data_IF_479903247651
#
_entry.id   IF_479903247651
#
_cell.length_a   1.000
_cell.length_b   1.000
_cell.length_c   1.000
_cell.angle_alpha   90.00
_cell.angle_beta   90.00
_cell.angle_gamma   90.00
#
_symmetry.space_group_name_H-M   'P 1'
#
loop_
_entity.id
_entity.type
_entity.pdbx_description
1 polymer ?
#
# COMPACT_ATOMS: atom_id res chain seq x y z
N UNK A 1 -4.93 2.97 7.60
CA UNK A 1 -4.86 2.27 8.05
C UNK A 1 -5.20 0.61 8.20
N UNK A 2 -6.11 0.59 7.45
CA UNK A 2 -6.74 -1.05 7.28
C UNK A 2 -6.08 -2.09 5.74
N UNK A 3 -5.42 -1.30 4.97
CA UNK A 3 -4.87 -2.23 4.31
C UNK A 3 -3.93 -2.81 4.69
N UNK A 4 -2.81 -2.27 5.38
CA UNK A 4 -1.29 -3.18 6.26
C UNK A 4 -1.83 -4.17 7.01
N UNK A 5 -2.66 -3.61 8.00
CA UNK A 5 -3.01 -4.26 9.10
C UNK A 5 -4.33 -6.06 8.17
N UNK A 6 -4.99 -5.62 7.32
CA UNK A 6 -5.00 -6.90 6.57
C UNK A 6 -4.34 -7.34 6.19
N UNK A 7 -3.30 -7.11 5.38
CA UNK A 7 -2.25 -7.87 4.62
C UNK A 7 -1.27 -8.65 5.97
N UNK A 8 -0.91 -8.10 7.11
CA UNK A 8 -0.37 -8.44 8.05
C UNK A 8 -1.34 -9.62 8.57
N UNK A 9 -2.73 -10.02 8.55
CA UNK A 9 -2.95 -10.83 9.16
C UNK A 9 -3.68 -11.95 7.91
N UNK A 10 -3.84 -11.71 6.82
CA UNK A 10 -3.90 -13.00 5.59
C UNK A 10 -2.67 -13.72 5.09
N UNK A 11 -1.67 -12.93 5.49
CA UNK A 11 -0.22 -12.93 5.04
C UNK A 11 0.37 -13.89 6.27
N UNK A 12 0.98 -15.12 5.02
CA UNK A 12 2.07 -16.28 6.22
C UNK A 12 3.25 -15.47 6.26
N UNK A 13 3.81 -16.11 7.30
CA UNK A 13 5.31 -15.44 7.09
C UNK A 13 6.17 -15.02 6.53
N UNK A 14 6.30 -16.20 5.56
CA UNK A 14 6.91 -16.13 4.12
C UNK A 14 7.02 -15.16 3.42
N UNK A 15 5.44 -14.94 2.64
CA UNK A 15 4.83 -13.75 1.90
C UNK A 15 4.31 -12.33 2.29
N UNK A 16 5.08 -12.28 3.92
CA UNK A 16 4.23 -10.84 4.09
C UNK A 16 5.41 -9.78 3.84
N UNK A 17 6.70 -10.27 3.85
CA UNK A 17 7.35 -9.16 3.00
C UNK A 17 6.93 -8.80 1.83
N UNK A 18 7.13 -9.68 0.67
CA UNK A 18 6.38 -9.12 -0.43
C UNK A 18 5.24 -8.74 -0.91
N UNK A 19 4.34 -8.75 0.22
CA UNK A 19 2.66 -8.36 0.00
C UNK A 19 2.92 -6.94 0.57
N UNK A 20 3.65 -6.80 1.61
CA UNK A 20 4.12 -5.14 1.70
C UNK A 20 4.86 -4.25 1.20
N UNK A 21 6.32 -5.09 0.21
CA UNK A 21 6.33 -4.22 -0.97
C UNK A 21 5.84 -3.77 -1.81
N UNK A 22 4.69 -5.10 -2.52
CA UNK A 22 3.75 -4.98 -3.59
C UNK A 22 2.81 -3.44 -3.39
N UNK A 23 2.28 -3.36 -1.88
CA UNK A 23 1.71 -2.01 -1.75
C UNK A 23 2.74 -0.89 -2.16
N UNK A 24 3.97 -0.99 -1.85
CA UNK A 24 4.69 0.37 -1.86
C UNK A 24 4.74 0.25 -3.63
N UNK A 25 4.90 -0.61 -4.05
CA UNK A 25 5.49 -0.88 -5.56
C UNK A 25 4.00 -0.11 -5.93
N UNK A 26 2.48 -0.67 -5.79
CA UNK A 26 1.87 -0.02 -6.43
C UNK A 26 1.03 1.77 -5.99
N UNK A 27 1.73 2.11 -5.25
CA UNK A 27 1.69 3.29 -5.05
C UNK A 27 3.00 4.50 -5.74
N UNK A 28 4.26 3.90 -6.40
CA UNK A 28 5.09 4.50 -6.99
C UNK A 28 4.22 4.22 -8.43
N UNK A 29 4.08 3.05 -8.73
CA UNK A 29 3.61 2.61 -10.21
C UNK A 29 2.54 3.71 -10.53
N UNK A 30 1.35 3.75 -9.83
CA UNK A 30 0.09 4.51 -9.68
C UNK A 30 0.48 6.18 -9.58
N UNK A 31 2.00 6.59 -9.22
CA UNK A 31 2.68 8.13 -9.17
C UNK A 31 3.11 8.00 -10.72
N UNK A 32 3.64 6.95 -10.95
CA UNK A 32 4.27 6.87 -12.57
C UNK A 32 2.93 7.36 -13.81
N UNK A 33 2.37 6.17 -13.47
CA UNK A 33 1.14 6.32 -14.22
C UNK A 33 0.74 7.40 -14.74
N UNK A 34 0.16 8.15 -13.77
CA UNK A 34 -0.49 9.79 -13.53
C UNK A 34 0.27 10.43 -14.15
N UNK A 35 1.89 11.03 -13.59
CA UNK A 35 3.00 11.64 -14.79
C UNK A 35 3.04 11.52 -16.30
N UNK A 36 3.23 9.90 -16.50
CA UNK A 36 3.06 9.14 -18.23
C UNK A 36 1.79 9.84 -18.23
N UNK A 37 0.53 9.73 -18.64
CA UNK A 37 -0.60 10.13 -18.78
C UNK A 37 -0.24 11.60 -18.74
N UNK A 38 -0.05 12.79 -17.62
CA UNK A 38 -0.59 13.85 -17.71
C UNK A 38 0.70 14.69 -18.62
N UNK A 39 1.79 14.14 -18.89
CA UNK A 39 2.63 14.62 -19.29
C UNK A 39 2.90 13.96 -21.25
N UNK A 40 2.09 12.58 -21.21
CA UNK A 40 1.92 12.36 -22.92
C UNK A 40 0.52 12.51 -23.35
N UNK A 41 -0.44 12.35 -22.54
CA UNK A 41 -1.66 12.22 -22.67
C UNK A 41 -2.68 13.57 -22.97
N UNK A 42 -2.71 14.01 -22.06
CA UNK A 42 -3.14 15.13 -21.48
C UNK A 42 -2.81 16.46 -22.01
N UNK A 43 -1.61 16.76 -22.08
CA UNK A 43 -0.96 17.45 -22.30
C UNK A 43 -0.99 18.33 -24.08
N UNK A 44 -0.98 17.36 -24.87
CA UNK A 44 -1.41 17.62 -26.31
C UNK A 44 -2.37 19.07 -27.14
N UNK A 45 -2.75 19.58 -26.22
CA UNK A 45 -4.05 20.30 -26.29
C UNK A 45 -4.11 21.21 -25.61
N UNK A 46 -2.99 22.10 -25.25
CA UNK A 46 -3.08 23.41 -24.69
C UNK A 46 -3.13 24.72 -26.20
N UNK A 47 -3.72 24.53 -27.05
CA UNK A 47 -3.75 25.25 -28.00
C UNK A 47 -5.35 25.07 -28.69
N UNK A 48 -5.99 24.63 -27.96
CA UNK A 48 -7.38 24.77 -28.46
C UNK A 48 -8.68 24.23 -26.98
N UNK A 49 -9.72 25.18 -27.44
CA UNK A 49 -10.66 25.12 -26.53
C UNK A 49 -11.48 23.58 -26.04
N UNK A 50 -11.11 23.19 -24.86
CA UNK A 50 -12.25 22.48 -24.34
C UNK A 50 -12.14 21.63 -22.98
N UNK A 51 -12.66 22.16 -21.90
CA UNK A 51 -12.36 21.89 -20.49
C UNK A 51 -12.63 20.85 -20.02
N UNK A 52 -11.79 19.48 -20.63
CA UNK A 52 -11.77 18.29 -20.46
C UNK A 52 -10.00 17.54 -20.53
N UNK A 53 -9.41 18.12 -19.72
CA UNK A 53 -7.69 17.56 -19.36
C UNK A 53 -7.85 16.38 -18.21
N UNK A 54 -8.21 17.45 -17.25
CA UNK A 54 -7.89 17.13 -15.46
C UNK A 54 -9.56 15.71 -15.72
N UNK A 55 -10.19 16.04 -15.88
CA UNK A 55 -11.67 15.41 -15.76
C UNK A 55 -11.27 14.02 -16.26
N UNK A 56 -10.89 13.79 -17.43
CA UNK A 56 -10.16 12.23 -17.27
C UNK A 56 -9.42 11.84 -17.14
N UNK A 57 -8.61 12.49 -16.54
CA UNK A 57 -7.58 12.24 -15.62
C UNK A 57 -7.80 11.39 -13.88
N UNK A 58 -9.13 12.32 -13.67
CA UNK A 58 -9.84 12.05 -13.00
C UNK A 58 -10.80 10.73 -12.32
N UNK A 59 -11.73 10.67 -14.26
CA UNK A 59 -12.30 9.77 -14.49
C UNK A 59 -11.67 8.41 -14.21
N UNK A 60 -9.78 8.22 -15.01
CA UNK A 60 -9.78 7.10 -15.19
C UNK A 60 -9.08 6.47 -13.52
N UNK A 61 -9.14 7.55 -12.63
CA UNK A 61 -9.17 7.08 -11.20
C UNK A 61 -10.34 6.70 -10.47
N UNK A 62 -11.42 6.95 -11.07
CA UNK A 62 -12.54 6.66 -10.94
C UNK A 62 -12.62 5.44 -11.13
N UNK A 63 -12.64 4.86 -12.50
CA UNK A 63 -12.67 3.62 -13.05
C UNK A 63 -11.29 2.40 -12.14
N UNK A 64 -10.32 3.08 -11.94
CA UNK A 64 -9.25 2.25 -11.42
C UNK A 64 -9.87 1.98 -9.64
N UNK A 65 -10.63 2.80 -9.01
CA UNK A 65 -11.10 2.53 -8.10
C UNK A 65 -12.60 1.55 -8.01
N UNK A 66 -13.43 1.67 -9.27
CA UNK A 66 -14.24 1.02 -9.53
C UNK A 66 -14.18 -0.53 -9.45
N UNK A 67 -12.70 -0.74 -10.39
CA UNK A 67 -12.55 -2.40 -10.62
C UNK A 67 -11.79 -2.91 -8.81
N UNK A 68 -11.39 -1.51 -8.23
CA UNK A 68 -11.19 -2.00 -6.51
C UNK A 68 -12.02 -2.52 -5.66
N UNK A 69 -13.20 -2.37 -6.55
CA UNK A 69 -14.90 -3.09 -5.95
C UNK A 69 -14.58 -4.48 -5.97
N UNK A 70 -13.74 -5.07 -6.70
CA UNK A 70 -13.51 -6.39 -6.63
C UNK A 70 -12.84 -7.19 -4.93
N UNK A 71 -12.34 -6.07 -4.63
CA UNK A 71 -11.90 -6.71 -3.35
C UNK A 71 -13.12 -7.16 -2.39
N UNK A 72 -14.26 -6.90 -2.33
CA UNK A 72 -15.26 -7.71 -2.14
C UNK A 72 -15.50 -9.17 -2.30
N UNK A 73 -14.75 -9.55 -3.32
CA UNK A 73 -14.70 -10.85 -3.61
C UNK A 73 -13.55 -11.91 -2.55
N UNK A 74 -12.37 -10.76 -2.06
CA UNK A 74 -11.90 -11.50 -0.80
C UNK A 74 -12.33 -11.88 0.53
N UNK A 75 -11.99 -12.99 0.78
CA UNK A 75 -12.28 -12.98 1.94
C UNK A 75 -11.91 -12.36 3.27
N UNK A 76 -12.70 -12.01 4.48
CA UNK A 76 -12.77 -11.19 5.41
C UNK A 76 -11.12 -11.30 6.16
N UNK A 77 -10.63 -10.80 6.98
CA UNK A 77 -9.58 -11.48 8.00
C UNK A 77 -9.86 -12.56 8.71
N UNK A 78 -8.85 -13.28 9.09
CA UNK A 78 -8.86 -14.70 9.90
C UNK A 78 -9.57 -14.47 11.03
N UNK A 79 -8.41 -14.00 12.05
CA UNK A 79 -8.33 -13.05 13.27
C UNK A 79 -9.88 -12.73 13.60
N UNK A 80 -10.50 -11.58 12.75
CA UNK A 80 -11.55 -10.84 12.70
C UNK A 80 -12.70 -11.71 12.96
N UNK A 81 -12.57 -12.77 11.75
CA UNK A 81 -14.11 -13.74 11.69
C UNK A 81 -13.63 -14.81 12.72
N UNK A 82 -12.73 -14.69 13.77
CA UNK A 82 -12.66 -15.83 14.84
C UNK A 82 -12.99 -15.29 16.48
N UNK A 83 -13.48 -14.03 16.21
CA UNK A 83 -14.28 -13.17 17.24
C UNK A 83 -15.89 -13.80 17.30
N UNK A 84 -16.18 -13.88 15.91
CA UNK A 84 -17.44 -14.29 15.92
C UNK A 84 -17.64 -15.82 15.55
N UNK A 85 -17.51 -16.19 14.46
CA UNK A 85 -17.29 -18.08 14.43
C UNK A 85 -16.66 -18.44 13.59
N UNK A 86 -16.01 -19.69 14.50
CA UNK A 86 -14.85 -20.28 13.78
C UNK A 86 -14.78 -21.25 12.74
N UNK A 87 -16.24 -21.54 12.46
CA UNK A 87 -16.26 -21.98 11.51
C UNK A 87 -15.76 -21.11 9.69
N UNK A 88 -16.36 -19.74 9.75
CA UNK A 88 -16.20 -18.95 8.86
C UNK A 88 -14.79 -18.76 8.85
N UNK A 89 -13.83 -18.43 9.97
CA UNK A 89 -12.68 -18.53 10.05
C UNK A 89 -11.76 -19.32 9.48
N UNK A 90 -11.87 -20.83 9.65
CA UNK A 90 -11.68 -21.87 8.73
C UNK A 90 -12.16 -21.94 7.41
N UNK A 91 -13.61 -21.01 6.76
CA UNK A 91 -13.53 -21.17 5.91
C UNK A 91 -12.65 -20.45 4.82
N UNK A 92 -12.57 -19.58 5.74
CA UNK A 92 -11.64 -18.11 5.26
C UNK A 92 -10.07 -18.32 4.64
N UNK A 93 -9.49 -19.08 6.28
CA UNK A 93 -8.24 -19.88 5.80
C UNK A 93 -8.20 -21.08 4.87
N UNK A 94 -9.02 -21.72 4.18
CA UNK A 94 -9.25 -23.16 3.37
C UNK A 94 -9.04 -22.02 2.11
N UNK A 95 -9.38 -21.06 1.74
CA UNK A 95 -9.33 -20.20 1.02
C UNK A 95 -7.96 -19.60 0.38
N UNK A 96 -7.56 -19.15 1.89
CA UNK A 96 -6.29 -18.49 1.89
C UNK A 96 -5.38 -19.16 1.78
N UNK A 97 -5.11 -20.66 2.13
CA UNK A 97 -4.14 -21.72 2.19
C UNK A 97 -4.17 -22.84 1.08
N UNK A 98 -3.10 -23.17 0.67
CA UNK A 98 -3.29 -24.77 0.29
C UNK A 98 -2.74 -25.63 1.21
N UNK A 99 -2.24 -25.91 2.52
CA UNK A 99 -2.17 -26.34 3.86
C UNK A 99 -2.93 -26.19 4.81
N UNK A 100 -3.28 -27.60 5.29
CA UNK A 100 -4.39 -27.85 6.86
C UNK A 100 -4.69 -26.42 7.40
N UNK A 101 -4.95 -25.93 7.36
CA UNK A 101 -5.73 -24.36 7.80
C UNK A 101 -6.26 -24.94 9.49
N UNK A 102 -6.70 -26.40 10.16
CA UNK A 102 -6.82 -26.47 11.44
C UNK A 102 -5.84 -26.02 12.82
N UNK A 103 -4.11 -26.04 11.99
CA UNK A 103 -3.64 -25.62 13.01
C UNK A 103 -3.10 -24.72 12.78
N UNK A 104 -3.18 -23.41 12.22
CA UNK A 104 -3.06 -22.12 12.03
C UNK A 104 -4.66 -21.10 12.85
N UNK A 105 -5.85 -22.42 12.69
CA UNK A 105 -6.86 -21.72 13.16
C UNK A 105 -6.76 -21.72 14.32
N UNK A 106 -6.59 -22.59 15.02
CA UNK A 106 -6.42 -23.27 16.69
C UNK A 106 -5.38 -21.81 16.89
N UNK A 107 -4.38 -22.05 16.53
CA UNK A 107 -3.30 -20.59 17.11
C UNK A 107 -4.01 -19.58 17.23
N UNK A 108 -4.25 -19.61 16.29
CA UNK A 108 -5.47 -17.87 15.81
C UNK A 108 -6.19 -17.58 17.10
N UNK A 109 -7.29 -19.42 17.43
CA UNK A 109 -8.24 -18.87 18.54
C UNK A 109 -8.03 -19.05 20.04
N UNK A 110 -6.44 -19.60 20.18
CA UNK A 110 -5.94 -19.68 21.43
C UNK A 110 -5.42 -18.00 21.85
N UNK A 111 -4.82 -17.48 21.01
CA UNK A 111 -4.47 -15.68 20.84
C UNK A 111 -5.40 -15.11 21.30
N UNK A 112 -6.26 -14.91 20.56
CA UNK A 112 -7.74 -14.66 20.60
C UNK A 112 -8.30 -14.82 22.16
N UNK A 113 -8.02 -15.75 22.45
CA UNK A 113 -8.73 -16.36 23.87
C UNK A 113 -7.96 -15.92 24.87
N UNK A 114 -6.64 -15.92 24.49
CA UNK A 114 -5.41 -15.24 25.68
C UNK A 114 -5.74 -13.53 25.62
N UNK A 115 -6.01 -12.94 24.47
CA UNK A 115 -5.91 -11.60 24.46
C UNK A 115 -7.01 -11.02 25.01
N UNK A 116 -8.41 -11.88 25.16
CA UNK A 116 -10.05 -10.92 25.93
C UNK A 116 -9.73 -11.64 27.68
N UNK A 117 -9.09 -12.59 27.87
CA UNK A 117 -8.95 -12.78 28.90
C UNK A 117 -7.66 -11.82 29.64
N UNK A 118 -6.57 -11.63 29.11
CA UNK A 118 -5.44 -10.60 29.45
C UNK A 118 -5.58 -9.08 29.44
N UNK A 119 -6.62 -8.48 29.44
CA UNK A 119 -6.90 -7.09 29.30
C UNK A 119 -6.22 -6.14 30.14
N UNK A 120 -5.32 -6.75 31.36
CA UNK A 120 -4.66 -5.92 32.14
C UNK A 120 -3.19 -5.98 32.23
N UNK A 121 -2.71 -6.53 30.73
CA UNK A 121 -1.24 -6.42 30.41
C UNK A 121 -0.89 -5.11 29.93
N UNK A 122 0.35 -4.54 30.58
CA UNK A 122 0.61 -3.17 30.79
C UNK A 122 0.47 -2.50 29.75
N UNK A 123 -0.28 -1.19 30.37
CA UNK A 123 -0.19 0.02 29.23
C UNK A 123 1.40 0.28 28.40
N UNK A 124 2.10 -0.07 29.32
CA UNK A 124 3.37 0.65 29.53
C UNK A 124 4.46 -0.12 27.87
N UNK A 125 4.12 -1.24 27.64
CA UNK A 125 4.51 -2.55 26.06
C UNK A 125 3.75 -2.03 25.04
N UNK A 126 2.64 -1.14 25.25
CA UNK A 126 2.25 -0.62 24.20
C UNK A 126 2.92 0.55 23.55
N UNK A 127 3.10 1.48 24.85
CA UNK A 127 3.30 2.90 24.60
C UNK A 127 4.69 2.84 23.89
N UNK A 128 5.45 1.77 24.07
CA UNK A 128 6.92 1.55 23.24
C UNK A 128 6.41 1.09 21.71
N UNK A 129 6.05 0.75 21.06
CA UNK A 129 5.37 0.30 19.75
C UNK A 129 4.88 1.14 19.27
N UNK A 130 3.88 2.40 20.26
CA UNK A 130 3.43 3.06 19.54
C UNK A 130 4.27 4.04 19.55
N UNK A 131 5.21 4.69 20.62
CA UNK A 131 6.39 5.82 19.98
C UNK A 131 7.29 5.43 19.26
N UNK A 132 7.28 4.20 18.86
CA UNK A 132 8.42 3.88 17.56
C UNK A 132 7.93 3.95 16.19
N UNK A 133 6.17 3.53 16.43
CA UNK A 133 5.12 3.35 14.92
C UNK A 133 5.22 4.83 14.50
N UNK A 134 4.78 5.80 15.54
CA UNK A 134 4.40 7.42 15.48
C UNK A 134 5.73 7.57 14.80
N UNK A 135 6.90 7.98 15.67
CA UNK A 135 8.35 8.11 15.14
C UNK A 135 8.60 7.86 13.93
N UNK A 136 8.42 6.74 13.66
CA UNK A 136 8.73 6.38 11.90
C UNK A 136 8.01 6.68 10.95
N UNK A 137 6.68 6.95 11.99
CA UNK A 137 5.58 7.56 10.70
C UNK A 137 5.87 9.31 10.74
N UNK A 138 6.34 9.67 11.20
CA UNK A 138 6.71 11.24 11.72
C UNK A 138 8.34 11.31 10.62
N UNK A 139 9.27 10.69 10.54
CA UNK A 139 10.29 10.10 10.16
C UNK A 139 10.23 10.04 8.56
N UNK A 140 8.85 9.69 7.92
CA UNK A 140 8.77 8.91 6.94
C UNK A 140 8.26 10.45 6.18
N UNK A 141 7.38 11.25 7.08
CA UNK A 141 6.76 11.99 6.41
C UNK A 141 8.41 13.64 6.66
N UNK A 142 8.29 13.91 7.53
CA UNK A 142 9.98 14.59 7.72
C UNK A 142 10.45 14.46 6.49
N UNK A 143 11.15 13.99 5.82
CA UNK A 143 11.65 13.28 4.88
C UNK A 143 11.39 14.11 3.57
N UNK A 144 10.57 14.79 3.82
CA UNK A 144 9.73 15.60 2.36
C UNK A 144 9.76 14.78 1.21
N UNK A 145 9.19 13.47 1.31
CA UNK A 145 9.19 12.49 0.30
C UNK A 145 8.29 13.00 -0.90
N UNK A 146 7.09 13.42 0.15
CA UNK A 146 5.78 14.06 -0.60
C UNK A 146 5.45 15.43 -1.15
N UNK A 147 6.09 15.89 -0.55
CA UNK A 147 7.29 17.73 -1.51
C UNK A 147 7.73 17.08 -2.44
N UNK A 148 8.99 16.20 -2.32
CA UNK A 148 9.15 16.22 -3.39
C UNK A 148 8.33 15.72 -5.16
N UNK A 149 7.60 14.63 -4.31
CA UNK A 149 6.89 13.87 -5.46
C UNK A 149 5.55 15.03 -5.71
N UNK A 150 4.96 15.85 -5.01
CA UNK A 150 3.89 16.57 -5.75
C UNK A 150 4.61 17.89 -6.69
N UNK A 151 5.40 18.63 -6.41
CA UNK A 151 6.41 19.55 -6.43
C UNK A 151 7.71 19.24 -7.78
N UNK A 152 8.23 17.94 -7.83
CA UNK A 152 8.69 17.49 -9.00
C UNK A 152 9.27 17.62 -10.26
N UNK A 153 7.80 18.39 -10.72
CA UNK A 153 7.47 18.85 -12.12
C UNK A 153 8.19 20.39 -11.99
N UNK A 154 7.03 21.11 -11.26
CA UNK A 154 7.98 22.54 -10.45
C UNK A 154 9.30 22.83 -10.73
N UNK A 155 10.30 21.75 -9.88
CA UNK A 155 11.17 22.44 -9.42
C UNK A 155 12.09 21.84 -10.67
N UNK A 156 12.09 20.77 -11.78
CA UNK A 156 12.54 20.12 -12.85
C UNK A 156 12.53 22.07 -14.07
N UNK A 157 10.72 22.01 -13.82
CA UNK A 157 11.11 23.73 -14.76
C UNK A 157 11.71 24.61 -14.47
N UNK A 158 12.19 24.64 -13.17
CA UNK A 158 12.92 25.88 -11.82
C UNK A 158 14.16 25.47 -12.58
N UNK A 159 14.49 24.56 -13.22
CA UNK A 159 16.36 24.16 -13.51
C UNK A 159 16.14 24.46 -15.11
N UNK A 160 15.30 24.87 -16.20
CA UNK A 160 15.34 25.11 -17.19
C UNK A 160 15.43 24.22 -18.28
N UNK A 161 14.95 22.99 -17.93
CA UNK A 161 15.03 21.86 -18.68
C UNK A 161 13.53 21.74 -20.08
N UNK A 162 14.72 21.86 -21.03
CA UNK A 162 13.39 21.64 -22.09
C UNK A 162 11.77 21.11 -21.91
N UNK A 163 12.16 19.36 -21.67
CA UNK A 163 10.78 19.29 -21.34
C UNK A 163 10.70 18.42 -20.02
N UNK A 164 10.34 19.43 -19.09
CA UNK A 164 10.11 19.48 -17.75
C UNK A 164 9.03 17.90 -16.98
N UNK A 165 7.98 17.79 -18.41
CA UNK A 165 6.96 16.55 -18.20
C UNK A 165 7.52 15.28 -18.16
N UNK A 166 8.40 15.41 -19.69
CA UNK A 166 8.82 13.83 -20.07
C UNK A 166 10.03 13.65 -18.86
N UNK A 167 10.83 14.92 -18.36
CA UNK A 167 11.35 14.56 -17.24
C UNK A 167 11.12 13.99 -15.88
N UNK A 168 10.07 14.51 -15.31
CA UNK A 168 9.11 14.29 -14.35
C UNK A 168 9.07 12.78 -14.90
N UNK A 169 8.24 12.49 -15.84
CA UNK A 169 7.98 10.68 -16.00
C UNK A 169 9.30 9.70 -15.51
N UNK A 170 10.35 10.44 -16.11
CA UNK A 170 11.35 9.49 -16.40
C UNK A 170 12.05 9.34 -14.83
N UNK A 171 11.67 10.77 -13.72
CA UNK A 171 11.99 10.79 -12.26
C UNK A 171 11.40 9.72 -11.50
N UNK A 172 9.99 9.81 -12.39
CA UNK A 172 9.04 8.24 -11.54
C UNK A 172 9.24 6.89 -12.13
N UNK A 173 9.65 6.67 -13.16
CA UNK A 173 9.87 5.44 -13.58
C UNK A 173 11.29 4.99 -12.81
N UNK A 174 12.63 5.85 -12.58
CA UNK A 174 13.74 5.42 -11.79
C UNK A 174 13.13 5.31 -10.26
N UNK A 175 11.96 5.78 -9.44
CA UNK A 175 11.74 5.61 -8.37
C UNK A 175 10.84 4.49 -8.66
N UNK A 176 10.28 3.82 -9.64
CA UNK A 176 9.64 2.42 -9.82
C UNK A 176 10.70 1.56 -9.65
N UNK A 177 11.82 1.60 -10.42
CA UNK A 177 13.06 0.66 -10.55
C UNK A 177 13.25 0.67 -8.85
N UNK A 178 13.96 1.69 -8.00
CA UNK A 178 14.18 1.55 -6.86
C UNK A 178 13.25 0.80 -5.60
N UNK A 179 11.87 1.14 -5.94
CA UNK A 179 11.20 0.55 -5.06
C UNK A 179 11.00 -0.58 -5.43
N UNK A 180 11.08 -1.17 -6.72
CA UNK A 180 11.20 -2.91 -6.93
C UNK A 180 12.44 -3.20 -6.25
N UNK A 181 13.39 -3.01 -6.42
CA UNK A 181 14.89 -3.19 -5.94
C UNK A 181 14.82 -3.72 -4.58
N UNK A 182 14.24 -2.44 -3.65
CA UNK A 182 13.88 -2.27 -2.22
C UNK A 182 13.24 -3.57 -1.72
N UNK A 183 11.97 -3.75 -2.41
CA UNK A 183 11.05 -4.32 -2.24
C UNK A 183 12.17 -6.03 -2.23
N UNK A 184 12.63 -6.40 -3.21
CA UNK A 184 13.53 -7.77 -3.20
C UNK A 184 14.60 -7.58 -2.09
N UNK A 185 15.43 -6.45 -1.90
CA UNK A 185 16.21 -6.41 -0.81
C UNK A 185 15.49 -6.57 0.26
N UNK A 186 14.57 -5.99 0.94
CA UNK A 186 13.83 -6.44 2.27
C UNK A 186 13.21 -7.81 2.07
N UNK A 187 13.01 -8.54 1.71
CA UNK A 187 13.08 -9.64 1.64
C UNK A 187 14.00 -10.49 1.86
N UNK A 188 15.22 -10.66 1.31
CA UNK A 188 16.71 -10.77 1.54
C UNK A 188 17.18 -10.74 2.99
N UNK A 189 17.61 -9.46 3.35
CA UNK A 189 18.04 -8.79 4.07
C UNK A 189 17.20 -8.60 5.59
N UNK A 190 15.90 -9.01 5.69
CA UNK A 190 14.89 -8.54 6.83
C UNK A 190 14.78 -7.02 6.38
N UNK A 191 14.35 -6.39 7.42
CA UNK A 191 13.75 -4.91 7.82
C UNK A 191 14.46 -4.12 8.48
#
# INVERSE_FOLDING_TARGET
AVFPCYIGEISTPSIRGALGASTQLSISTGLFLVNLAGGSLFVEEYHNQGFCQWRHLAFSGAVVAALLTCVSMAPESPPWLAKSNREEALSALRRLRTSPAEPEADQIFSEMAESQSGASESLCLYTKSLVVSIGFGAYQQFSGVNAVNMYTTSIIKSARVADPAAMTTVVMAFQVVVTLFMGVLVEKLGR
#
